data_IF_342219164744
#
_entry.id   IF_342219164744
#
_cell.length_a   1.000
_cell.length_b   1.000
_cell.length_c   1.000
_cell.angle_alpha   90.00
_cell.angle_beta   90.00
_cell.angle_gamma   90.00
#
_symmetry.space_group_name_H-M   'P 1'
#
loop_
_entity.id
_entity.type
_entity.pdbx_description
1 polymer ?
#
# COMPACT_ATOMS: atom_id res chain seq x y z
N UNK A 1 -11.82 11.00 7.19
CA UNK A 1 -10.79 9.78 6.32
C UNK A 1 -11.25 8.91 6.71
N UNK A 2 -12.37 8.27 7.75
CA UNK A 2 -12.91 7.27 8.38
C UNK A 2 -13.88 6.52 7.52
N UNK A 3 -14.62 7.48 7.01
CA UNK A 3 -15.64 6.51 6.27
C UNK A 3 -15.45 5.96 4.96
N UNK A 4 -13.63 6.81 4.35
CA UNK A 4 -13.01 6.38 3.61
C UNK A 4 -12.38 4.92 3.76
N UNK A 5 -11.48 4.76 4.92
CA UNK A 5 -11.37 3.63 5.38
C UNK A 5 -12.11 2.45 5.22
N UNK A 6 -13.42 2.89 6.09
CA UNK A 6 -14.20 1.97 6.67
C UNK A 6 -14.68 0.80 5.03
N UNK A 7 -14.92 2.07 3.85
CA UNK A 7 -14.89 1.30 2.64
C UNK A 7 -13.97 0.44 1.78
N UNK A 8 -12.55 0.79 2.44
CA UNK A 8 -11.93 -0.65 2.03
C UNK A 8 -11.87 -1.55 2.97
N UNK A 9 -12.57 -1.57 3.69
CA UNK A 9 -12.43 -2.64 5.14
C UNK A 9 -13.85 -3.29 4.59
N UNK A 10 -14.76 -2.81 3.95
CA UNK A 10 -16.14 -3.16 3.81
C UNK A 10 -16.32 -4.81 2.92
N UNK A 11 -14.89 -5.61 1.83
CA UNK A 11 -14.99 -6.56 1.79
C UNK A 11 -14.72 -7.79 2.89
N UNK A 12 -14.53 -6.97 4.11
CA UNK A 12 -14.01 -7.87 5.42
C UNK A 12 -15.39 -7.98 6.77
N UNK A 13 -15.81 -9.04 6.26
CA UNK A 13 -17.25 -8.54 7.58
C UNK A 13 -16.87 -8.44 8.73
N UNK A 14 -17.19 -7.52 9.89
CA UNK A 14 -16.58 -7.84 11.25
C UNK A 14 -15.59 -6.82 11.28
N UNK A 15 -14.89 -5.86 10.36
CA UNK A 15 -13.38 -5.47 10.58
C UNK A 15 -14.27 -4.23 11.59
N UNK A 16 -13.40 -3.72 13.05
CA UNK A 16 -13.41 -2.60 13.83
C UNK A 16 -12.70 -1.44 13.37
N UNK A 17 -12.52 -0.09 13.18
CA UNK A 17 -12.04 0.86 12.83
C UNK A 17 -12.01 1.76 13.87
N UNK A 18 -10.75 1.79 14.92
CA UNK A 18 -10.85 2.55 15.64
C UNK A 18 -9.44 3.74 15.47
N UNK A 19 -9.85 5.06 15.38
CA UNK A 19 -8.81 5.94 15.33
C UNK A 19 -7.88 6.07 16.70
N UNK A 20 -5.98 6.70 17.07
CA UNK A 20 -5.52 6.09 17.78
C UNK A 20 -5.00 7.78 17.96
N UNK A 21 -4.87 8.08 18.70
CA UNK A 21 -4.49 9.87 18.95
C UNK A 21 -4.99 10.41 18.01
N UNK A 22 -4.40 11.97 18.05
CA UNK A 22 -4.62 12.56 17.20
C UNK A 22 -4.08 12.73 15.50
N UNK A 23 -3.54 11.58 15.47
CA UNK A 23 -2.61 12.13 14.55
C UNK A 23 -2.43 11.22 12.72
N UNK A 24 -3.81 10.74 12.91
CA UNK A 24 -4.61 10.48 11.69
C UNK A 24 -4.20 8.82 11.42
N UNK A 25 -4.14 8.07 12.44
CA UNK A 25 -3.83 6.48 12.57
C UNK A 25 -4.64 5.84 13.06
N UNK A 26 -4.91 4.70 12.21
CA UNK A 26 -6.49 4.02 12.67
C UNK A 26 -5.81 2.78 12.55
N UNK A 27 -6.04 2.42 13.59
CA UNK A 27 -5.94 0.60 13.98
C UNK A 27 -7.07 0.04 13.80
N UNK A 28 -7.08 -1.11 12.67
CA UNK A 28 -7.69 -1.90 12.72
C UNK A 28 -8.02 -3.37 13.34
N UNK A 29 -8.79 -4.02 14.05
CA UNK A 29 -9.16 -4.78 14.81
C UNK A 29 -10.15 -5.94 14.31
N UNK A 30 -9.72 -7.34 14.70
CA UNK A 30 -10.48 -8.79 14.27
C UNK A 30 -10.48 -8.54 12.59
N UNK A 31 -9.18 -9.21 12.25
CA UNK A 31 -9.03 -9.08 11.01
C UNK A 31 -8.71 -10.86 10.61
N UNK A 32 -9.64 -11.35 9.74
CA UNK A 32 -9.19 -12.78 8.89
C UNK A 32 -8.17 -12.55 8.24
N UNK A 33 -6.67 -13.92 7.99
CA UNK A 33 -5.66 -13.09 7.56
C UNK A 33 -5.83 -13.53 6.01
N UNK A 34 -6.79 -14.45 5.29
CA UNK A 34 -6.77 -13.82 4.13
C UNK A 34 -7.57 -12.26 3.55
N UNK A 35 -8.32 -11.95 4.65
CA UNK A 35 -8.74 -10.45 4.09
C UNK A 35 -7.76 -9.35 4.34
N UNK A 36 -6.98 -9.93 5.48
CA UNK A 36 -5.42 -9.10 5.52
C UNK A 36 -4.45 -9.09 3.95
N UNK A 37 -4.53 -10.54 3.89
CA UNK A 37 -3.84 -10.62 2.50
C UNK A 37 -4.07 -9.90 1.43
N UNK A 38 -5.52 -9.63 1.38
CA UNK A 38 -6.39 -9.64 0.15
C UNK A 38 -6.35 -7.75 0.11
N UNK A 39 -6.57 -7.30 1.20
CA UNK A 39 -6.21 -5.90 1.33
C UNK A 39 -4.99 -5.28 0.77
N UNK A 40 -3.88 -6.41 1.37
CA UNK A 40 -2.52 -5.95 1.51
C UNK A 40 -2.08 -5.65 -0.37
N UNK A 41 -2.64 -7.16 -1.08
CA UNK A 41 -2.39 -7.43 -2.29
C UNK A 41 -3.03 -6.53 -3.48
N UNK A 42 -4.25 -5.99 -2.88
CA UNK A 42 -5.71 -5.78 -3.62
C UNK A 42 -5.83 -4.09 -3.72
N UNK A 43 -4.49 -3.69 -3.77
CA UNK A 43 -4.28 -1.95 -3.97
C UNK A 43 -5.09 -0.81 -3.04
N UNK A 44 -4.30 -1.51 -1.65
CA UNK A 44 -4.25 -0.01 -0.77
C UNK A 44 -3.74 1.34 -1.12
N UNK A 45 -2.89 1.04 -2.03
CA UNK A 45 -2.09 2.66 -2.31
C UNK A 45 -2.65 3.25 -3.53
N UNK A 46 -3.59 2.52 -4.10
CA UNK A 46 -4.11 3.88 -5.27
C UNK A 46 -6.17 4.14 -4.85
N UNK A 47 -5.99 4.08 -3.67
CA UNK A 47 -7.25 4.53 -2.68
C UNK A 47 -7.66 5.71 -2.73
N UNK A 48 -8.50 6.46 -4.15
CA UNK A 48 -9.24 7.85 -3.71
C UNK A 48 -7.38 9.11 -4.31
N UNK A 49 -6.43 8.43 -4.68
CA UNK A 49 -4.90 9.73 -4.55
C UNK A 49 -4.35 9.87 -3.47
N UNK A 50 -5.08 8.86 -2.57
CA UNK A 50 -4.29 8.89 -0.77
C UNK A 50 -3.52 7.74 -0.94
N UNK A 51 -2.14 7.63 -0.62
CA UNK A 51 -1.36 6.77 -0.60
C UNK A 51 -1.42 6.35 0.97
N UNK A 52 -1.80 4.93 1.28
CA UNK A 52 -1.97 4.47 2.08
C UNK A 52 -0.96 3.78 3.21
N UNK A 53 -0.05 4.16 4.26
CA UNK A 53 1.03 3.35 4.72
C UNK A 53 0.20 2.48 5.78
N UNK A 54 0.64 0.94 6.15
CA UNK A 54 0.53 -0.34 6.14
C UNK A 54 0.97 -1.10 7.14
N UNK A 55 0.83 -0.90 8.29
CA UNK A 55 1.75 -1.83 9.27
C UNK A 55 1.20 -3.22 10.17
N UNK A 56 1.77 -3.92 10.23
CA UNK A 56 1.30 -5.37 10.57
C UNK A 56 1.34 -5.34 12.25
N UNK A 57 0.51 -4.76 13.47
CA UNK A 57 1.27 -4.96 14.37
C UNK A 57 0.97 -5.88 15.06
N UNK A 58 2.33 -6.74 15.93
CA UNK A 58 2.22 -7.58 16.88
C UNK A 58 1.87 -7.85 18.22
N UNK A 59 2.09 -8.90 18.70
CA UNK A 59 1.33 -8.48 20.23
C UNK A 59 2.54 -7.71 21.14
N UNK A 60 2.13 -7.13 21.83
CA UNK A 60 2.94 -5.91 22.41
C UNK A 60 3.03 -4.55 21.76
N UNK A 61 3.14 -4.28 20.49
CA UNK A 61 3.67 -3.66 20.28
C UNK A 61 2.16 -2.26 20.03
N UNK A 62 2.52 -0.86 20.39
CA UNK A 62 2.17 0.26 20.62
C UNK A 62 2.12 1.02 19.46
N UNK A 63 0.59 1.37 19.10
CA UNK A 63 0.42 1.62 17.72
C UNK A 63 0.59 3.49 17.35
N UNK A 64 1.03 4.15 18.96
CA UNK A 64 1.25 5.04 18.72
C UNK A 64 3.63 5.07 18.57
N UNK A 65 4.04 3.93 18.11
CA UNK A 65 5.07 4.17 18.46
C UNK A 65 5.87 3.24 16.95
N UNK A 66 4.83 3.26 16.69
CA UNK A 66 4.83 2.78 14.99
C UNK A 66 5.30 4.00 13.96
N UNK A 67 6.74 3.76 13.31
CA UNK A 67 7.05 5.06 12.78
C UNK A 67 7.23 4.68 11.23
N UNK A 68 6.53 5.07 10.20
CA UNK A 68 6.19 5.17 9.16
C UNK A 68 7.28 5.48 7.97
N UNK A 69 8.84 5.10 8.03
CA UNK A 69 9.30 5.40 7.18
C UNK A 69 9.59 4.88 5.73
N UNK A 70 8.82 4.20 5.11
CA UNK A 70 8.76 3.75 4.06
C UNK A 70 7.62 3.56 3.13
N UNK A 71 7.24 3.06 2.60
CA UNK A 71 5.88 3.35 1.71
C UNK A 71 6.03 2.21 0.13
N UNK A 72 5.73 0.85 -0.40
CA UNK A 72 6.05 0.49 -1.47
C UNK A 72 4.67 0.64 -2.05
N UNK A 73 4.73 1.15 -3.49
CA UNK A 73 3.63 0.97 -4.01
C UNK A 73 3.92 1.34 -5.84
N UNK A 74 3.20 0.86 -6.73
CA UNK A 74 3.38 1.10 -8.12
C UNK A 74 3.52 2.19 -8.77
N UNK A 75 4.37 3.20 -9.61
CA UNK A 75 3.92 3.92 -10.72
C UNK A 75 3.98 3.43 -11.75
N UNK A 76 3.05 3.91 -12.66
CA UNK A 76 2.86 3.72 -13.90
C UNK A 76 3.29 4.78 -14.82
N UNK A 77 3.73 4.65 -15.65
CA UNK A 77 4.87 5.11 -17.17
C UNK A 77 3.69 5.26 -17.78
N UNK A 78 3.70 6.72 -18.46
CA UNK A 78 3.12 6.56 -19.57
C UNK A 78 4.16 7.29 -20.72
N UNK A 79 3.15 7.21 -21.83
CA UNK A 79 3.98 7.59 -23.41
C UNK A 79 5.64 7.06 -23.32
N UNK A 80 5.81 5.68 -23.10
CA UNK A 80 6.90 5.12 -23.49
C UNK A 80 6.94 4.85 -25.07
N UNK A 81 8.23 4.95 -25.29
CA UNK A 81 8.02 4.52 -26.62
C UNK A 81 8.54 2.78 -26.94
N UNK A 82 7.77 2.20 -28.18
CA UNK A 82 8.14 0.70 -28.23
C UNK A 82 9.36 0.51 -28.34
N UNK A 83 9.85 -0.43 -27.45
CA UNK A 83 11.16 -0.55 -28.12
C UNK A 83 12.11 -0.45 -26.81
N UNK A 84 12.01 1.34 -25.75
CA UNK A 84 12.77 2.10 -25.40
C UNK A 84 12.82 1.33 -23.71
N UNK A 85 11.45 0.30 -23.63
CA UNK A 85 11.36 -0.29 -22.28
C UNK A 85 11.92 -1.55 -21.90
N UNK A 86 12.67 -1.27 -21.13
CA UNK A 86 13.56 -3.16 -20.81
C UNK A 86 13.66 -2.94 -19.12
N UNK A 87 13.69 -3.88 -18.92
CA UNK A 87 14.02 -4.06 -16.89
C UNK A 87 15.05 -3.24 -16.30
N UNK A 88 15.85 -3.24 -17.32
CA UNK A 88 17.13 -2.62 -16.81
C UNK A 88 17.01 -1.12 -16.61
N UNK A 89 16.32 -0.61 -17.65
CA UNK A 89 16.09 1.03 -17.61
C UNK A 89 14.69 1.16 -16.71
N UNK A 90 13.87 0.72 -16.70
CA UNK A 90 13.29 0.70 -15.72
C UNK A 90 13.58 0.73 -14.00
N UNK A 91 14.54 -0.23 -14.00
CA UNK A 91 15.05 -0.57 -12.57
C UNK A 91 16.03 0.59 -12.05
N UNK A 92 16.70 1.10 -12.88
CA UNK A 92 17.83 2.22 -13.15
C UNK A 92 16.58 3.87 -12.69
N UNK A 93 15.72 3.75 -13.62
CA UNK A 93 14.99 5.04 -13.50
C UNK A 93 14.04 4.82 -11.95
N UNK A 94 13.52 3.62 -11.50
CA UNK A 94 12.84 3.64 -10.09
C UNK A 94 14.27 3.76 -8.91
N UNK A 95 15.18 2.96 -9.35
CA UNK A 95 16.65 3.29 -8.34
C UNK A 95 16.97 4.98 -7.94
N UNK A 96 16.30 5.82 -8.65
CA UNK A 96 16.95 7.12 -8.58
C UNK A 96 15.55 7.65 -7.82
N UNK A 97 14.45 7.12 -8.10
CA UNK A 97 13.05 7.73 -6.72
C UNK A 97 12.89 7.06 -5.83
N UNK A 98 13.42 5.29 -5.40
CA UNK A 98 13.13 4.98 -4.26
C UNK A 98 13.74 3.63 -4.42
N UNK A 99 13.49 2.04 -3.83
CA UNK A 99 14.34 0.66 -4.11
C UNK A 99 13.58 0.57 -5.46
N UNK A 100 13.77 -0.10 -6.68
CA UNK A 100 12.95 -0.79 -7.31
C UNK A 100 12.65 -2.12 -6.33
N UNK A 101 11.48 -2.42 -6.68
CA UNK A 101 11.08 -4.05 -5.80
C UNK A 101 10.33 -4.97 -7.28
N UNK A 102 9.53 -4.39 -8.23
CA UNK A 102 8.82 -4.87 -8.90
C UNK A 102 8.82 -4.52 -10.30
N UNK A 103 8.56 -5.34 -11.47
CA UNK A 103 8.04 -4.37 -12.58
C UNK A 103 6.91 -5.75 -13.16
N UNK A 104 5.56 -5.14 -13.62
CA UNK A 104 4.63 -5.86 -14.08
C UNK A 104 4.88 -6.16 -15.57
N UNK A 105 5.47 -7.70 -15.71
CA UNK A 105 6.02 -8.22 -16.99
C UNK A 105 5.23 -8.15 -18.50
N UNK A 106 3.81 -7.70 -18.12
CA UNK A 106 2.64 -7.54 -19.43
C UNK A 106 3.45 -6.21 -19.77
N UNK A 107 3.90 -5.17 -18.70
CA UNK A 107 4.55 -4.05 -19.05
C UNK A 107 5.35 -3.64 -20.24
N UNK A 108 6.17 -4.60 -20.56
CA UNK A 108 7.52 -5.20 -20.78
C UNK A 108 7.77 -5.64 -22.04
N UNK A 109 6.71 -5.98 -22.95
CA UNK A 109 5.94 -6.33 -23.77
C UNK A 109 5.10 -5.79 -24.87
#
# INVERSE_FOLDING_TARGET
MERTLLSLCRPIQGAHIKPTGDSGIYVIKKFHHVGMKKMLWGGLWSFKTCLLLVHQLTKGDNPDDIYFRAVEFWIQAHDCLPGFVSKVLVRNLCNVMGSFLDVNEMSLL
#
